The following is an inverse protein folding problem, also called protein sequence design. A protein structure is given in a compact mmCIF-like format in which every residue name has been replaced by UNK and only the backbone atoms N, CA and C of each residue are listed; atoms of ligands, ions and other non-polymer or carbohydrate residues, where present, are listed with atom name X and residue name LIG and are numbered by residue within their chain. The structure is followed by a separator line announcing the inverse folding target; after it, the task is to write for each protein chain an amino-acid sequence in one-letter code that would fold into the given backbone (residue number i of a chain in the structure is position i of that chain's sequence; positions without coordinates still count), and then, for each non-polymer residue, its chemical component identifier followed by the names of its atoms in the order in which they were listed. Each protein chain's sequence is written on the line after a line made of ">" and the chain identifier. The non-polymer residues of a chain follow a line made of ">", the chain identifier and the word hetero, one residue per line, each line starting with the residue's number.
data_IF_849983991794
#
_entry.id   IF_849983991794
#
_cell.length_a   1.000
_cell.length_b   1.000
_cell.length_c   1.000
_cell.angle_alpha   90.00
_cell.angle_beta   90.00
_cell.angle_gamma   90.00
#
_symmetry.space_group_name_H-M   'P 1'
#
loop_
_entity.id
_entity.type
_entity.pdbx_description
1 polymer ?
#
# COMPACT_ATOMS: atom_id res chain seq x y z
N UNK A 1 -91.45 45.54 24.45
CA UNK A 1 -90.58 45.84 23.16
C UNK A 1 -90.68 44.47 22.46
N UNK A 2 -91.21 45.52 21.13
CA UNK A 2 -90.90 44.80 19.64
C UNK A 2 -90.50 43.18 19.84
N UNK A 3 -90.61 42.39 18.97
CA UNK A 3 -91.80 41.84 18.01
C UNK A 3 -91.00 40.65 17.15
N UNK A 4 -92.26 39.53 16.97
CA UNK A 4 -91.51 38.65 15.54
C UNK A 4 -91.42 36.97 16.14
N UNK A 5 -92.11 35.99 15.87
CA UNK A 5 -92.73 34.99 15.19
C UNK A 5 -91.55 34.37 14.28
N UNK A 6 -91.89 33.01 13.75
CA UNK A 6 -92.95 32.12 13.44
C UNK A 6 -92.39 30.37 13.16
N UNK A 7 -93.34 29.50 13.59
CA UNK A 7 -93.37 28.07 12.47
C UNK A 7 -92.16 27.25 12.62
N UNK A 8 -92.01 26.44 12.78
CA UNK A 8 -93.52 25.42 12.55
C UNK A 8 -92.95 24.86 11.30
N UNK A 9 -91.95 23.92 11.05
CA UNK A 9 -91.77 23.25 9.06
C UNK A 9 -91.52 21.07 9.79
N UNK A 10 -92.37 21.02 9.92
CA UNK A 10 -92.17 19.63 10.23
C UNK A 10 -91.07 18.78 8.58
N UNK A 11 -90.10 18.51 8.63
CA UNK A 11 -88.71 17.60 8.16
C UNK A 11 -89.24 16.59 7.28
N UNK A 12 -89.83 16.45 6.28
CA UNK A 12 -89.98 14.84 5.56
C UNK A 12 -88.68 14.89 5.31
N UNK A 13 -88.41 12.90 6.49
CA UNK A 13 -87.00 12.48 5.63
C UNK A 13 -87.19 11.52 4.33
N UNK A 14 -86.89 12.11 3.24
CA UNK A 14 -86.56 11.48 1.83
C UNK A 14 -85.26 10.74 2.41
N UNK A 15 -85.26 9.39 2.59
CA UNK A 15 -84.19 8.58 2.28
C UNK A 15 -83.96 8.64 1.03
N UNK A 16 -83.21 9.20 0.19
CA UNK A 16 -82.63 8.71 -1.22
C UNK A 16 -81.41 7.80 -1.14
N UNK A 17 -81.90 6.83 -1.16
CA UNK A 17 -80.68 5.47 -1.59
C UNK A 17 -80.20 5.68 -3.14
N UNK A 18 -78.89 6.76 -2.99
CA UNK A 18 -77.98 6.73 -4.23
C UNK A 18 -77.78 5.87 -4.30
N UNK A 19 -77.42 4.78 -4.80
CA UNK A 19 -76.49 3.85 -5.31
C UNK A 19 -75.64 4.66 -6.51
N UNK A 20 -74.50 5.26 -5.97
CA UNK A 20 -73.14 5.53 -6.98
C UNK A 20 -72.63 4.01 -7.06
N UNK A 21 -72.71 3.75 -7.94
CA UNK A 21 -72.27 2.44 -8.67
C UNK A 21 -70.63 3.93 -9.21
N UNK A 22 -69.65 3.94 -8.33
CA UNK A 22 -68.65 4.48 -8.36
C UNK A 22 -67.68 3.04 -9.14
N UNK A 23 -67.92 4.01 -10.58
CA UNK A 23 -66.55 3.36 -11.70
C UNK A 23 -65.35 3.93 -10.95
N UNK A 24 -64.47 2.41 -10.35
CA UNK A 24 -62.97 2.91 -9.70
C UNK A 24 -62.37 3.21 -11.03
N UNK A 25 -62.34 4.16 -11.55
CA UNK A 25 -61.04 4.96 -12.31
C UNK A 25 -59.93 4.21 -11.92
N UNK A 26 -59.68 3.30 -12.44
CA UNK A 26 -58.44 2.85 -12.50
C UNK A 26 -57.31 4.01 -12.94
N UNK A 27 -57.03 4.38 -11.54
CA UNK A 27 -55.69 5.64 -12.29
C UNK A 27 -54.38 4.84 -12.58
N UNK A 28 -53.46 4.67 -13.27
CA UNK A 28 -52.49 3.56 -13.36
C UNK A 28 -51.37 4.58 -12.53
N UNK A 29 -51.77 3.78 -11.64
CA UNK A 29 -50.52 4.16 -10.41
C UNK A 29 -49.18 4.94 -11.32
N UNK A 30 -48.70 5.83 -11.26
CA UNK A 30 -47.45 6.54 -11.55
C UNK A 30 -46.79 6.44 -9.88
N UNK A 31 -45.66 5.84 -9.72
CA UNK A 31 -44.47 6.37 -9.02
C UNK A 31 -43.14 7.06 -9.69
N UNK A 32 -42.86 8.16 -9.34
CA UNK A 32 -41.79 8.65 -9.28
C UNK A 32 -40.34 8.79 -8.60
N UNK A 33 -39.30 8.58 -9.22
CA UNK A 33 -38.28 8.12 -8.37
C UNK A 33 -37.64 9.28 -8.58
N UNK A 34 -37.61 10.22 -7.73
CA UNK A 34 -36.46 11.56 -8.23
C UNK A 34 -35.47 11.98 -6.65
N UNK A 35 -34.43 12.67 -6.86
CA UNK A 35 -33.33 13.21 -6.42
C UNK A 35 -33.64 13.18 -4.72
N UNK A 36 -35.11 13.55 -4.35
CA UNK A 36 -35.76 14.08 -3.45
C UNK A 36 -36.03 12.97 -2.08
N UNK A 37 -36.10 11.85 -2.68
CA UNK A 37 -35.63 10.54 -2.19
C UNK A 37 -34.62 9.37 -1.55
N UNK A 38 -33.65 10.25 -3.03
CA UNK A 38 -32.46 9.21 -2.69
C UNK A 38 -31.56 9.46 -1.45
N UNK A 39 -30.93 8.87 -1.18
CA UNK A 39 -30.78 7.05 -1.66
C UNK A 39 -31.63 6.30 -1.51
N UNK A 40 -31.85 5.66 -2.56
CA UNK A 40 -33.26 4.27 -2.45
C UNK A 40 -32.79 2.95 -1.56
N UNK A 41 -33.17 2.69 -0.75
CA UNK A 41 -32.66 1.45 -0.01
C UNK A 41 -33.95 0.07 -0.84
N UNK A 42 -33.20 -0.32 -1.35
CA UNK A 42 -34.02 -1.81 -1.97
C UNK A 42 -33.47 -2.82 -2.53
N UNK A 43 -33.47 -3.76 -2.11
CA UNK A 43 -33.03 -5.41 -2.78
C UNK A 43 -34.14 -5.80 -3.91
N UNK A 44 -35.34 -5.39 -3.86
CA UNK A 44 -36.35 -5.70 -5.03
C UNK A 44 -37.18 -4.53 -4.62
N UNK A 45 -37.82 -4.29 -5.88
CA UNK A 45 -39.05 -3.80 -6.17
C UNK A 45 -39.81 -4.47 -7.57
N UNK A 46 -40.89 -4.79 -6.89
CA UNK A 46 -42.10 -5.28 -8.07
C UNK A 46 -43.06 -4.29 -7.96
N UNK A 47 -43.21 -3.93 -9.24
CA UNK A 47 -44.31 -3.06 -9.57
C UNK A 47 -45.90 -3.65 -9.18
N UNK A 48 -45.99 -5.00 -9.53
CA UNK A 48 -47.16 -6.02 -9.54
C UNK A 48 -48.09 -5.68 -7.99
N UNK A 49 -46.94 -6.26 -6.95
CA UNK A 49 -47.04 -6.55 -5.61
C UNK A 49 -47.19 -4.94 -5.29
N UNK A 50 -46.70 -3.86 -5.64
CA UNK A 50 -46.65 -2.82 -5.32
C UNK A 50 -48.50 -1.85 -5.80
N UNK A 51 -48.96 -2.19 -6.98
CA UNK A 51 -49.98 -1.73 -7.59
C UNK A 51 -49.64 -0.79 -8.93
N UNK A 52 -48.43 -0.66 -8.72
CA UNK A 52 -47.92 0.71 -10.09
C UNK A 52 -47.99 -0.17 -11.43
N UNK A 53 -47.95 0.79 -12.12
CA UNK A 53 -47.92 0.32 -13.79
C UNK A 53 -46.71 1.16 -14.07
N UNK A 54 -45.83 2.62 -13.78
CA UNK A 54 -44.99 2.96 -13.77
C UNK A 54 -44.14 3.70 -13.16
N UNK A 55 -43.03 3.17 -13.39
CA UNK A 55 -41.73 3.94 -12.71
C UNK A 55 -41.33 5.38 -13.66
N UNK A 56 -41.21 6.50 -13.12
CA UNK A 56 -40.77 7.58 -13.88
C UNK A 56 -39.42 7.98 -13.34
N UNK A 57 -38.17 7.72 -13.71
CA UNK A 57 -36.78 7.62 -12.91
C UNK A 57 -36.45 9.57 -13.46
N UNK A 58 -36.21 10.20 -12.24
CA UNK A 58 -35.64 11.90 -12.44
C UNK A 58 -34.50 12.19 -11.95
N UNK A 59 -33.95 12.97 -12.45
CA UNK A 59 -32.71 13.26 -11.46
C UNK A 59 -31.74 12.39 -11.81
N UNK A 60 -30.64 12.78 -10.60
CA UNK A 60 -29.71 11.93 -10.58
C UNK A 60 -30.26 10.88 -9.45
N UNK A 61 -30.20 9.37 -9.02
CA UNK A 61 -30.91 8.71 -7.95
C UNK A 61 -29.60 7.86 -7.72
N UNK A 62 -29.48 7.45 -6.43
CA UNK A 62 -28.74 6.46 -5.46
C UNK A 62 -29.42 5.15 -5.48
N UNK A 63 -29.12 4.31 -6.15
CA UNK A 63 -29.91 2.70 -5.62
C UNK A 63 -28.83 1.95 -4.58
N UNK A 64 -29.32 1.44 -3.39
CA UNK A 64 -28.51 0.94 -2.27
C UNK A 64 -29.39 -0.50 -2.37
N UNK A 65 -28.41 -1.27 -2.64
CA UNK A 65 -29.30 -2.64 -1.67
C UNK A 65 -28.43 -2.86 -0.31
N UNK A 66 -30.08 -2.99 0.18
CA UNK A 66 -29.64 -3.31 1.94
C UNK A 66 -28.17 -4.23 2.79
N UNK A 67 -27.81 -4.98 2.30
CA UNK A 67 -26.61 -6.08 2.24
C UNK A 67 -26.10 -5.77 1.66
N UNK A 68 -25.40 -4.48 1.16
CA UNK A 68 -24.11 -4.07 0.39
C UNK A 68 -23.35 -3.61 1.63
N UNK A 69 -22.15 -4.25 1.34
CA UNK A 69 -21.03 -3.93 2.37
C UNK A 69 -19.68 -3.86 1.04
N UNK A 70 -18.85 -2.84 1.92
CA UNK A 70 -17.46 -3.13 1.25
C UNK A 70 -16.63 -4.69 1.15
N UNK A 71 -16.13 -4.88 0.04
CA UNK A 71 -15.03 -6.62 -0.51
C UNK A 71 -16.53 -7.32 -0.16
N UNK A 72 -17.74 -7.04 -0.31
CA UNK A 72 -19.06 -8.04 -0.84
C UNK A 72 -18.55 -8.85 -2.47
N UNK A 73 -18.42 -9.92 -2.36
CA UNK A 73 -18.49 -10.90 -3.51
C UNK A 73 -19.07 -12.16 -3.85
N UNK A 74 -19.87 -12.61 -4.40
CA UNK A 74 -19.97 -11.49 -5.34
C UNK A 74 -21.32 -10.54 -5.07
N UNK A 75 -21.30 -9.31 -5.45
CA UNK A 75 -22.22 -8.11 -5.30
C UNK A 75 -23.58 -8.45 -5.23
N UNK A 76 -23.98 -7.94 -4.37
CA UNK A 76 -25.72 -8.13 -3.55
C UNK A 76 -26.75 -7.60 -5.01
N UNK A 77 -27.84 -7.94 -5.97
CA UNK A 77 -28.12 -7.48 -6.85
C UNK A 77 -29.87 -6.83 -6.61
N UNK A 78 -29.80 -5.81 -7.01
CA UNK A 78 -31.04 -4.60 -7.01
C UNK A 78 -31.77 -5.44 -8.18
N UNK A 79 -33.30 -5.85 -7.82
CA UNK A 79 -34.08 -6.60 -8.56
C UNK A 79 -35.26 -5.13 -8.92
N UNK A 80 -35.46 -4.65 -10.27
CA UNK A 80 -36.60 -4.03 -10.04
C UNK A 80 -36.85 -4.46 -11.41
N UNK A 81 -38.74 -4.78 -11.32
CA UNK A 81 -39.48 -5.28 -12.28
C UNK A 81 -41.12 -4.62 -12.46
N UNK A 82 -41.46 -4.28 -13.41
CA UNK A 82 -42.05 -3.25 -13.81
C UNK A 82 -42.80 -3.08 -15.07
N UNK A 83 -43.96 -3.02 -15.04
CA UNK A 83 -44.74 -2.79 -16.62
C UNK A 83 -44.36 -1.95 -17.63
N UNK A 84 -43.98 -0.76 -17.48
CA UNK A 84 -42.89 0.32 -17.90
C UNK A 84 -42.61 0.94 -17.00
N UNK A 85 -40.97 1.85 -17.19
CA UNK A 85 -40.11 2.42 -16.98
C UNK A 85 -39.67 3.42 -17.73
N UNK A 86 -39.76 4.75 -17.15
CA UNK A 86 -39.21 5.89 -18.14
C UNK A 86 -38.31 6.58 -17.41
N UNK A 87 -37.11 6.93 -18.38
CA UNK A 87 -36.23 7.52 -17.89
C UNK A 87 -36.41 8.87 -18.50
N UNK A 88 -36.43 10.17 -17.23
CA UNK A 88 -36.37 11.52 -18.08
C UNK A 88 -35.21 12.12 -18.37
N UNK A 89 -35.89 13.27 -18.88
CA UNK A 89 -33.95 13.90 -19.96
C UNK A 89 -33.31 13.93 -18.43
N UNK A 90 -31.44 13.82 -18.93
CA UNK A 90 -30.49 13.94 -17.68
C UNK A 90 -30.74 13.14 -16.64
N UNK A 91 -31.75 12.02 -16.52
CA UNK A 91 -31.88 11.08 -15.23
C UNK A 91 -30.59 10.30 -15.31
N UNK A 92 -30.15 9.60 -13.95
CA UNK A 92 -29.03 9.03 -13.88
C UNK A 92 -29.39 8.30 -12.73
N UNK A 93 -29.04 7.22 -12.66
CA UNK A 93 -28.36 6.15 -11.69
C UNK A 93 -27.84 5.70 -11.42
N UNK A 94 -26.98 5.72 -10.14
CA UNK A 94 -25.75 5.42 -9.28
C UNK A 94 -26.29 3.82 -8.58
N UNK A 95 -25.32 3.09 -8.48
CA UNK A 95 -25.66 2.07 -7.68
C UNK A 95 -23.80 1.76 -7.30
N UNK A 96 -23.73 0.70 -6.16
CA UNK A 96 -22.73 -0.15 -5.75
C UNK A 96 -23.27 -1.38 -6.13
N UNK A 97 -24.38 -2.18 -6.12
CA UNK A 97 -24.83 -3.44 -6.32
C UNK A 97 -25.00 -3.71 -7.69
N UNK A 98 -24.98 -5.04 -7.88
CA UNK A 98 -25.50 -5.34 -9.04
C UNK A 98 -26.93 -4.93 -9.72
N UNK A 99 -27.33 -4.76 -10.71
CA UNK A 99 -29.06 -4.14 -11.17
C UNK A 99 -28.89 -4.67 -12.38
N UNK A 100 -30.48 -5.12 -11.89
CA UNK A 100 -31.20 -6.20 -12.78
C UNK A 100 -32.61 -5.17 -13.26
N UNK A 101 -32.88 -4.57 -14.46
CA UNK A 101 -33.88 -3.95 -14.67
C UNK A 101 -34.92 -4.30 -15.82
N UNK A 102 -35.98 -4.73 -15.14
CA UNK A 102 -36.43 -5.28 -16.41
C UNK A 102 -38.23 -4.69 -16.40
N UNK A 103 -38.72 -4.24 -18.08
CA UNK A 103 -39.71 -3.30 -18.39
C UNK A 103 -40.68 -4.59 -19.11
N UNK A 104 -41.29 -5.36 -18.80
CA UNK A 104 -42.23 -6.39 -19.09
C UNK A 104 -43.01 -5.83 -20.99
N UNK A 105 -43.37 -4.54 -20.11
CA UNK A 105 -44.13 -4.01 -21.75
C UNK A 105 -42.94 -3.33 -22.60
N UNK A 106 -42.33 -1.79 -21.33
CA UNK A 106 -41.82 -1.38 -22.45
C UNK A 106 -40.71 -0.25 -21.51
N UNK A 107 -39.15 -0.41 -21.93
CA UNK A 107 -38.31 0.48 -21.17
C UNK A 107 -38.33 2.01 -22.22
N UNK A 108 -37.91 3.25 -21.10
CA UNK A 108 -38.19 4.68 -22.58
C UNK A 108 -37.48 5.56 -21.78
N UNK A 109 -36.94 6.28 -22.56
CA UNK A 109 -35.99 8.11 -22.18
C UNK A 109 -34.39 7.72 -22.64
N UNK A 110 -33.95 8.86 -21.39
CA UNK A 110 -32.04 8.34 -21.47
C UNK A 110 -32.36 8.29 -20.44
N UNK A 111 -31.73 6.75 -20.52
CA UNK A 111 -30.80 5.60 -19.44
C UNK A 111 -29.73 5.98 -19.32
N UNK A 112 -29.31 6.26 -18.19
CA UNK A 112 -27.85 6.84 -17.87
C UNK A 112 -27.42 5.60 -16.48
N UNK A 113 -26.60 4.70 -16.31
CA UNK A 113 -26.85 4.27 -15.12
C UNK A 113 -24.81 4.06 -14.92
N UNK A 114 -24.57 4.44 -13.96
CA UNK A 114 -23.39 4.32 -13.17
C UNK A 114 -23.17 2.94 -12.17
N UNK A 115 -22.24 2.05 -12.59
CA UNK A 115 -21.92 1.33 -10.99
C UNK A 115 -20.54 1.49 -10.71
N UNK A 116 -20.53 2.09 -9.92
CA UNK A 116 -19.68 2.82 -8.65
C UNK A 116 -18.58 1.29 -7.53
N UNK A 117 -19.13 0.46 -8.19
CA UNK A 117 -18.34 -0.69 -6.81
C UNK A 117 -16.99 -0.75 -7.15
N UNK A 118 -16.74 -0.43 -8.02
CA UNK A 118 -14.72 -0.49 -8.23
C UNK A 118 -14.29 0.30 -7.56
N UNK A 119 -13.56 0.13 -6.47
CA UNK A 119 -13.04 1.02 -5.30
C UNK A 119 -11.63 0.64 -5.28
N UNK A 120 -10.73 1.96 -5.59
CA UNK A 120 -9.27 2.13 -5.61
C UNK A 120 -8.99 0.61 -4.19
N UNK A 121 -8.15 -0.21 -4.55
CA UNK A 121 -7.05 -0.74 -3.76
C UNK A 121 -6.46 0.11 -2.58
N UNK A 122 -6.60 -0.15 -1.09
CA UNK A 122 -5.47 0.96 -0.27
C UNK A 122 -4.27 0.35 -0.79
N UNK A 123 -3.23 1.56 -1.05
CA UNK A 123 -1.79 1.40 -0.98
C UNK A 123 -1.59 0.85 0.48
N UNK A 124 -0.07 -0.19 0.05
CA UNK A 124 0.83 -0.70 1.08
C UNK A 124 1.08 0.27 2.01
N UNK A 125 1.73 -0.09 3.15
CA UNK A 125 2.15 0.76 4.06
C UNK A 125 3.18 1.29 3.73
N UNK A 126 3.51 2.66 3.81
CA UNK A 126 4.76 2.77 4.38
C UNK A 126 4.96 3.09 5.32
N UNK A 127 5.70 2.99 6.35
CA UNK A 127 6.38 3.18 7.28
C UNK A 127 7.29 4.27 7.34
N UNK A 128 6.74 5.83 7.77
CA UNK A 128 7.45 7.12 8.02
C UNK A 128 8.67 6.61 8.68
N UNK A 129 9.21 6.20 9.05
CA UNK A 129 10.58 5.41 9.80
C UNK A 129 11.21 4.58 8.62
N UNK A 130 10.81 4.39 7.51
CA UNK A 130 11.77 3.43 6.57
C UNK A 130 13.14 4.30 6.12
N UNK A 131 12.49 5.58 6.15
CA UNK A 131 13.88 6.73 5.32
C UNK A 131 14.48 7.55 6.84
N UNK A 132 13.85 7.00 7.66
CA UNK A 132 14.47 7.47 8.76
C UNK A 132 15.85 6.64 9.06
N UNK A 133 16.92 7.28 9.07
CA UNK A 133 18.33 6.95 9.39
C UNK A 133 17.97 6.28 11.20
N UNK A 134 17.70 5.32 10.90
CA UNK A 134 17.94 3.91 11.84
C UNK A 134 19.17 3.91 11.85
N UNK A 135 19.99 4.82 12.20
CA UNK A 135 21.20 4.07 12.96
C UNK A 135 20.65 3.23 14.04
N UNK A 136 20.63 1.95 13.97
CA UNK A 136 21.45 1.02 14.89
C UNK A 136 22.52 1.69 14.89
N UNK A 137 22.75 1.83 16.59
CA UNK A 137 23.84 3.02 17.35
C UNK A 137 25.04 2.02 16.29
N UNK A 138 25.71 2.75 15.69
CA UNK A 138 26.45 2.29 14.52
C UNK A 138 27.29 0.84 14.66
N UNK A 139 26.51 -0.06 14.43
CA UNK A 139 26.89 -1.55 14.73
C UNK A 139 28.05 -1.90 14.96
N UNK A 140 28.01 -1.70 16.73
CA UNK A 140 28.92 -1.49 17.54
C UNK A 140 30.11 -1.32 17.11
N UNK A 141 31.22 -0.40 17.09
CA UNK A 141 32.07 0.19 16.64
C UNK A 141 33.31 -1.18 17.69
N UNK A 142 34.14 -2.12 16.50
CA UNK A 142 35.24 -2.80 17.44
C UNK A 142 36.11 -2.00 18.50
N UNK A 143 36.18 -2.41 19.05
CA UNK A 143 37.06 -1.97 20.42
C UNK A 143 38.07 -2.08 19.85
N UNK A 144 39.05 -1.12 20.51
CA UNK A 144 40.93 -1.01 20.31
C UNK A 144 41.24 -1.72 20.55
N UNK A 145 42.39 -2.01 20.39
CA UNK A 145 43.36 -3.15 20.67
C UNK A 145 43.96 -2.94 21.99
N UNK A 146 44.26 -3.01 22.78
CA UNK A 146 45.82 -3.22 23.70
C UNK A 146 46.43 -2.68 23.55
N UNK A 147 47.13 -1.82 24.32
CA UNK A 147 48.53 -1.92 24.19
C UNK A 147 49.39 -2.59 24.79
N UNK A 148 50.73 -2.57 24.43
CA UNK A 148 51.72 -3.55 25.02
C UNK A 148 52.33 -3.37 25.85
N UNK A 149 52.52 -3.96 27.28
CA UNK A 149 53.61 -3.55 27.75
C UNK A 149 54.64 -3.55 27.86
N UNK A 150 55.65 -2.42 28.60
CA UNK A 150 56.80 -2.03 28.37
C UNK A 150 57.35 -3.25 29.13
N UNK A 151 58.92 -3.36 28.27
CA UNK A 151 59.49 -4.35 28.80
C UNK A 151 60.53 -3.94 30.05
N UNK A 152 60.70 -4.97 30.77
CA UNK A 152 61.66 -4.86 32.16
C UNK A 152 62.61 -4.04 31.91
N UNK A 153 63.20 -2.44 32.88
CA UNK A 153 64.04 -2.21 32.70
C UNK A 153 65.19 -2.73 33.29
N UNK A 154 65.81 -3.27 32.81
CA UNK A 154 67.46 -4.18 33.19
C UNK A 154 68.43 -3.63 33.85
N UNK A 155 68.17 -1.90 33.67
CA UNK A 155 69.67 -1.39 34.02
C UNK A 155 69.46 -0.57 35.27
N UNK A 156 68.90 -1.28 36.16
CA UNK A 156 68.61 -0.64 37.52
C UNK A 156 68.30 -2.16 38.34
N UNK A 157 67.91 -3.23 38.07
CA UNK A 157 67.35 -3.78 38.41
C UNK A 157 69.15 -5.45 38.10
N UNK A 158 69.32 -5.32 37.13
CA UNK A 158 70.52 -6.25 36.67
C UNK A 158 71.75 -5.70 36.53
N UNK A 159 72.82 -4.50 37.42
CA UNK A 159 73.40 -3.99 36.36
C UNK A 159 74.77 -4.56 35.82
N UNK A 160 74.74 -5.91 36.19
CA UNK A 160 75.92 -6.94 35.86
C UNK A 160 75.27 -8.39 34.92
N UNK A 161 74.01 -8.11 34.45
CA UNK A 161 73.18 -9.23 34.17
C UNK A 161 71.68 -8.89 33.14
N UNK A 162 72.02 -10.08 31.77
CA UNK A 162 70.83 -9.73 30.91
C UNK A 162 70.82 -8.82 30.12
N UNK A 163 70.42 -9.11 28.91
CA UNK A 163 70.10 -7.90 27.61
C UNK A 163 68.77 -7.63 27.94
N UNK A 164 68.25 -6.36 27.57
CA UNK A 164 67.40 -5.97 27.60
C UNK A 164 66.14 -6.97 26.84
N UNK A 165 64.85 -6.81 27.21
CA UNK A 165 63.66 -7.40 26.57
C UNK A 165 63.26 -6.53 25.98
N UNK A 166 62.49 -7.13 24.60
CA UNK A 166 61.91 -6.15 24.03
C UNK A 166 60.35 -5.72 24.06
N UNK A 167 59.69 -4.70 23.99
CA UNK A 167 58.82 -4.32 24.11
C UNK A 167 57.10 -5.13 23.57
N UNK A 168 56.40 -5.31 24.48
CA UNK A 168 55.21 -6.17 23.99
C UNK A 168 54.66 -5.91 23.04
N UNK A 169 54.29 -6.39 22.19
CA UNK A 169 53.17 -6.18 20.94
C UNK A 169 52.03 -5.72 21.42
N UNK A 170 51.48 -4.47 20.88
CA UNK A 170 49.90 -3.70 21.15
C UNK A 170 48.96 -4.84 20.44
N UNK A 171 47.92 -4.89 20.69
CA UNK A 171 46.78 -5.77 20.65
C UNK A 171 45.94 -5.19 19.35
N UNK A 172 45.31 -6.27 18.52
CA UNK A 172 44.94 -5.45 17.34
C UNK A 172 43.55 -4.94 17.54
N UNK A 173 43.04 -4.05 17.29
CA UNK A 173 41.62 -3.36 17.14
C UNK A 173 40.81 -4.55 16.50
N UNK A 174 39.24 -4.73 17.01
CA UNK A 174 38.75 -5.32 16.18
C UNK A 174 37.73 -5.03 15.05
N UNK A 175 37.18 -5.82 14.20
CA UNK A 175 36.61 -5.60 12.82
C UNK A 175 35.14 -5.03 13.86
N UNK A 176 34.85 -3.69 13.14
CA UNK A 176 33.10 -3.16 13.44
C UNK A 176 32.08 -3.91 13.03
N UNK A 177 30.77 -4.60 13.27
CA UNK A 177 29.96 -4.97 13.21
C UNK A 177 29.29 -4.76 11.50
N UNK A 178 28.81 -5.82 10.96
CA UNK A 178 27.64 -5.53 10.13
C UNK A 178 26.49 -5.25 9.90
N UNK A 179 26.09 -4.08 9.42
CA UNK A 179 24.69 -3.78 9.30
C UNK A 179 23.71 -4.69 9.27
N UNK A 180 22.56 -4.51 9.97
CA UNK A 180 21.30 -5.31 9.21
C UNK A 180 20.50 -4.90 8.24
N UNK A 181 19.74 -5.97 7.86
CA UNK A 181 18.83 -5.37 6.81
C UNK A 181 17.75 -4.55 7.16
N UNK A 182 17.20 -3.79 6.03
CA UNK A 182 15.87 -3.02 6.14
C UNK A 182 14.22 -3.33 6.23
N UNK A 183 13.61 -2.91 6.75
CA UNK A 183 12.31 -3.07 7.03
C UNK A 183 12.00 -3.81 5.55
N UNK A 184 11.02 -5.06 5.35
CA UNK A 184 10.20 -5.44 4.31
C UNK A 184 8.80 -4.10 4.17
N UNK A 185 8.37 -3.75 3.06
CA UNK A 185 7.55 -3.21 2.59
C UNK A 185 6.02 -3.89 2.73
N UNK A 186 5.03 -3.12 2.77
CA UNK A 186 3.37 -3.84 2.69
C UNK A 186 3.26 -3.90 1.14
N UNK A 187 2.68 -4.75 0.29
CA UNK A 187 2.15 -4.90 -0.38
C UNK A 187 0.66 -4.03 -0.63
N UNK A 188 0.30 -3.17 -1.78
CA UNK A 188 -0.58 -2.55 -2.52
C UNK A 188 -1.88 -3.97 -2.62
N UNK A 189 -3.08 -3.54 -1.74
CA UNK A 189 -4.21 -4.04 -1.87
C UNK A 189 -4.56 -4.04 -3.66
N UNK A 190 -5.03 -4.92 -4.28
CA UNK A 190 -6.47 -4.77 -5.54
C UNK A 190 -7.32 -4.35 -5.39
N UNK A 191 -7.61 -3.98 -6.39
CA UNK A 191 -9.13 -3.09 -6.66
C UNK A 191 -9.98 -4.07 -6.89
N UNK A 192 -11.46 -3.72 -6.51
CA UNK A 192 -12.44 -4.42 -6.48
C UNK A 192 -13.00 -4.06 -8.09
N UNK A 193 -13.45 -5.45 -7.93
CA UNK A 193 -14.23 -5.71 -9.37
C UNK A 193 -15.47 -4.83 -9.31
N UNK A 194 -15.86 -3.78 -10.09
CA UNK A 194 -17.78 -3.26 -10.64
C UNK A 194 -17.98 -4.44 -10.79
N UNK A 195 -19.56 -4.38 -9.96
CA UNK A 195 -20.82 -4.71 -10.49
C UNK A 195 -21.33 -4.85 -11.87
N UNK A 196 -22.35 -5.70 -12.21
CA UNK A 196 -23.03 -6.13 -13.13
C UNK A 196 -24.20 -4.90 -13.53
N UNK A 197 -24.70 -4.56 -14.29
CA UNK A 197 -25.78 -4.34 -15.21
C UNK A 197 -26.42 -4.98 -15.74
N UNK A 198 -28.05 -5.13 -15.59
CA UNK A 198 -28.66 -6.12 -17.01
C UNK A 198 -29.54 -5.17 -16.84
N UNK A 199 -30.41 -4.83 -18.12
CA UNK A 199 -31.49 -3.76 -18.72
C UNK A 199 -32.22 -5.17 -19.43
N UNK A 200 -33.25 -5.36 -19.35
CA UNK A 200 -34.39 -6.43 -19.81
C UNK A 200 -35.53 -5.47 -20.76
N UNK A 201 -35.94 -5.13 -21.27
CA UNK A 201 -36.85 -4.96 -21.70
C UNK A 201 -37.76 -5.46 -23.29
N UNK A 202 -39.29 -5.63 -23.00
CA UNK A 202 -39.99 -6.05 -24.37
C UNK A 202 -39.54 -5.73 -25.39
N UNK A 203 -39.76 -3.68 -25.36
CA UNK A 203 -39.29 -2.70 -26.37
C UNK A 203 -38.77 -1.80 -25.44
N UNK A 204 -37.71 -1.06 -26.42
CA UNK A 204 -37.50 0.10 -26.24
C UNK A 204 -38.15 1.21 -26.53
N UNK A 205 -38.78 2.11 -26.05
CA UNK A 205 -39.28 3.20 -26.84
C UNK A 205 -39.10 4.41 -28.05
N UNK A 206 -39.41 4.64 -28.41
CA UNK A 206 -38.57 5.26 -30.16
C UNK A 206 -37.59 6.42 -28.92
N UNK A 207 -36.79 7.06 -29.56
CA UNK A 207 -35.76 7.46 -29.02
C UNK A 207 -35.04 7.18 -27.98
N UNK A 208 -35.34 5.83 -27.23
CA UNK A 208 -34.31 5.54 -26.03
C UNK A 208 -32.79 5.71 -26.12
N UNK A 209 -32.53 6.13 -25.55
CA UNK A 209 -30.65 5.88 -25.62
C UNK A 209 -30.10 5.31 -24.00
N UNK A 210 -29.00 4.79 -24.41
CA UNK A 210 -28.46 4.09 -23.43
C UNK A 210 -27.30 4.19 -22.78
N UNK A 211 -27.01 4.61 -21.55
CA UNK A 211 -25.34 4.71 -21.38
C UNK A 211 -25.30 4.01 -19.94
N UNK A 212 -24.30 2.71 -20.14
CA UNK A 212 -24.35 2.26 -19.03
C UNK A 212 -22.58 2.28 -18.80
N UNK A 213 -21.95 2.40 -17.71
CA UNK A 213 -20.83 2.89 -16.92
C UNK A 213 -20.39 1.27 -15.91
N UNK A 214 -19.58 0.64 -15.63
CA UNK A 214 -19.05 -0.29 -14.83
C UNK A 214 -17.32 -0.53 -14.96
N UNK A 215 -16.75 0.43 -13.73
CA UNK A 215 -15.34 0.20 -14.09
C UNK A 215 -14.61 -0.40 -12.90
N UNK A 216 -14.06 -0.92 -13.16
CA UNK A 216 -13.39 -1.56 -12.07
C UNK A 216 -12.15 -0.69 -11.38
N UNK A 217 -11.87 -0.78 -10.20
CA UNK A 217 -11.31 0.24 -9.00
C UNK A 217 -9.70 -0.20 -9.31
N UNK A 218 -8.82 0.56 -9.14
CA UNK A 218 -6.99 0.54 -9.61
C UNK A 218 -6.70 -0.03 -8.26
N UNK A 219 -5.75 -1.16 -8.69
CA UNK A 219 -4.56 -1.77 -7.70
C UNK A 219 -4.62 -0.24 -6.70
N UNK A 220 -4.05 -0.61 -5.69
CA UNK A 220 -3.33 0.06 -4.32
C UNK A 220 -1.88 -0.01 -4.72
N UNK A 221 -0.78 1.01 -4.60
CA UNK A 221 0.66 1.25 -4.76
C UNK A 221 1.14 0.69 -3.91
N UNK A 222 2.33 0.12 -4.34
CA UNK A 222 2.86 -0.58 -3.06
C UNK A 222 3.83 0.07 -2.10
N UNK A 223 3.97 -0.17 -0.97
CA UNK A 223 4.66 0.23 -0.02
C UNK A 223 6.80 0.30 -0.30
N UNK A 224 7.10 1.58 0.36
CA UNK A 224 8.62 1.69 0.18
C UNK A 224 9.44 0.61 0.98
N UNK A 225 10.68 -0.32 0.93
CA UNK A 225 11.28 -1.17 1.96
C UNK A 225 12.31 0.21 2.90
N UNK A 226 12.49 -0.15 3.80
CA UNK A 226 13.23 0.09 5.15
C UNK A 226 14.76 0.42 4.56
N UNK A 227 15.17 1.70 4.92
CA UNK A 227 17.00 1.48 4.60
C UNK A 227 17.93 0.41 5.38
N UNK A 228 18.43 0.05 5.12
CA UNK A 228 19.46 -0.95 5.31
C UNK A 228 20.38 -0.34 6.86
N UNK A 229 20.89 -0.57 7.72
CA UNK A 229 21.64 -0.10 8.93
C UNK A 229 23.13 -0.10 8.63
N UNK A 230 23.71 1.00 8.94
CA UNK A 230 25.12 1.30 8.70
C UNK A 230 25.82 0.41 9.43
N UNK A 231 26.85 -0.45 8.83
CA UNK A 231 28.44 -0.92 9.48
C UNK A 231 28.74 -0.06 10.75
N UNK A 232 29.60 -0.89 11.61
CA UNK A 232 30.60 0.00 12.12
C UNK A 232 31.90 0.26 12.05
N UNK A 233 32.16 0.87 12.45
CA UNK A 233 33.39 1.38 12.39
C UNK A 233 34.44 0.35 12.89
N UNK A 234 35.89 0.17 12.36
CA UNK A 234 36.96 -0.32 12.82
C UNK A 234 37.29 0.15 14.56
N UNK A 235 37.98 -0.96 15.58
CA UNK A 235 38.95 -0.75 16.30
C UNK A 235 40.16 0.07 15.96
N UNK A 236 40.86 0.97 16.62
CA UNK A 236 42.50 1.32 16.74
C UNK A 236 43.28 0.39 16.95
N UNK A 237 44.23 -0.13 16.44
CA UNK A 237 45.27 -0.86 16.91
C UNK A 237 45.87 -0.34 17.94
N UNK A 238 46.56 -1.34 19.10
CA UNK A 238 47.54 -0.57 20.52
C UNK A 238 48.44 -0.39 20.20
N UNK A 239 49.05 0.47 21.00
CA UNK A 239 50.24 0.82 20.45
C UNK A 239 50.99 -0.23 21.27
N UNK A 240 52.52 -0.28 20.33
CA UNK A 240 53.46 -1.10 20.92
C UNK A 240 54.45 -0.88 22.25
N UNK A 241 54.80 -1.44 23.35
CA UNK A 241 55.54 -1.59 24.75
C UNK A 241 56.26 -1.07 24.53
N UNK A 242 57.40 0.24 25.09
CA UNK A 242 58.59 0.13 24.80
C UNK A 242 59.67 -1.00 25.34
N UNK A 243 60.64 -1.06 24.84
CA UNK A 243 61.88 -1.70 24.99
C UNK A 243 62.42 -1.51 26.35
N UNK A 244 63.07 -2.30 26.74
CA UNK A 244 63.98 -2.05 28.55
C UNK A 244 65.40 -1.61 27.71
N UNK A 245 65.55 -0.95 28.78
CA UNK A 245 66.55 0.47 28.56
C UNK A 245 68.05 -0.85 29.23
N UNK A 246 69.22 -0.58 28.79
CA UNK A 246 70.38 -1.74 28.55
C UNK A 246 70.94 -1.49 29.87
N UNK A 247 71.45 -2.38 30.35
CA UNK A 247 72.31 -2.41 31.81
C UNK A 247 73.85 -1.92 31.11
N UNK A 248 75.15 -2.36 31.67
CA UNK A 248 76.23 -1.71 31.55
C UNK A 248 76.93 -2.65 30.46
N UNK A 249 77.28 -2.44 29.41
CA UNK A 249 77.78 -3.18 28.26
C UNK A 249 76.94 -3.91 27.10
N UNK A 250 75.68 -3.78 27.68
CA UNK A 250 74.56 -4.71 26.72
C UNK A 250 73.82 -3.76 26.00
N UNK A 251 73.29 -4.45 25.20
CA UNK A 251 72.27 -3.52 23.65
C UNK A 251 71.08 -3.44 24.47
N UNK A 252 70.63 -2.71 24.47
CA UNK A 252 68.80 -1.47 24.84
C UNK A 252 68.01 -2.57 23.55
N UNK A 253 66.91 -2.82 23.68
CA UNK A 253 65.87 -3.86 22.75
C UNK A 253 65.26 -2.61 22.15
N UNK A 254 64.82 -3.07 21.01
CA UNK A 254 63.45 -2.55 20.55
C UNK A 254 62.30 -2.34 20.74
N UNK A 255 61.64 -1.68 20.63
CA UNK A 255 60.37 -1.61 21.11
C UNK A 255 59.40 -2.49 20.67
N UNK A 256 58.18 -2.66 20.94
CA UNK A 256 57.12 -3.81 20.24
C UNK A 256 56.71 -2.92 19.39
N UNK A 257 55.90 -4.58 18.45
CA UNK A 257 55.79 -3.81 17.11
C UNK A 257 54.28 -3.34 17.66
N UNK A 258 53.59 -1.89 17.15
CA UNK A 258 51.85 -1.91 17.22
C UNK A 258 51.23 -2.40 16.82
N UNK A 259 50.23 -3.02 16.70
CA UNK A 259 48.56 -3.55 16.80
C UNK A 259 47.86 -3.13 15.25
N UNK A 260 47.54 -3.69 15.18
CA UNK A 260 46.52 -3.47 13.55
C UNK A 260 45.28 -2.83 13.73
N UNK A 261 45.26 -2.02 12.87
CA UNK A 261 43.77 -1.48 13.11
C UNK A 261 42.82 -2.57 13.03
N UNK A 262 41.68 -2.22 13.27
CA UNK A 262 40.08 -3.33 13.22
C UNK A 262 39.38 -2.86 11.66
N UNK A 263 38.95 -3.40 10.85
CA UNK A 263 38.55 -3.26 9.76
C UNK A 263 36.83 -3.10 10.18
N UNK A 264 36.36 -2.08 8.79
CA UNK A 264 34.87 -1.35 9.08
C UNK A 264 34.05 -3.12 9.31
N UNK A 265 32.56 -2.54 9.54
CA UNK A 265 32.02 -3.37 8.90
C UNK A 265 30.94 -3.12 7.96
N UNK A 266 30.80 -3.98 7.33
CA UNK A 266 29.51 -3.68 5.97
C UNK A 266 28.21 -3.08 5.87
N UNK A 267 27.92 -2.46 5.27
CA UNK A 267 26.34 -1.65 5.61
C UNK A 267 25.04 -2.79 5.35
N UNK A 268 24.46 -2.47 5.76
CA UNK A 268 23.29 -3.45 5.74
C UNK A 268 22.64 -3.18 4.37
N UNK A 269 21.84 -4.36 4.27
CA UNK A 269 20.77 -4.38 2.47
C UNK A 269 19.67 -3.68 3.16
N UNK A 270 19.38 -3.05 1.69
CA UNK A 270 17.44 -2.10 2.09
C UNK A 270 16.76 -3.31 2.24
N UNK A 271 15.94 -3.01 2.62
CA UNK A 271 14.48 -3.85 2.47
C UNK A 271 13.75 -4.00 1.33
N UNK A 272 13.41 -4.88 0.83
CA UNK A 272 12.33 -4.69 -0.50
C UNK A 272 11.50 -4.14 0.01
N UNK A 273 10.77 -3.41 -1.25
CA UNK A 273 9.86 -2.60 -1.99
C UNK A 273 8.50 -3.67 -1.66
N UNK A 274 7.46 -3.17 -1.23
CA UNK A 274 5.97 -4.33 -2.02
C UNK A 274 5.37 -4.10 -3.09
N UNK A 275 4.85 -4.69 -3.70
CA UNK A 275 4.01 -5.53 -5.07
C UNK A 275 3.14 -4.26 -4.89
N UNK A 276 2.86 -3.56 -5.84
CA UNK A 276 1.52 -3.37 -6.59
C UNK A 276 0.47 -3.74 -6.37
N UNK A 277 -0.86 -3.54 -5.93
CA UNK A 277 -1.75 -4.50 -6.28
C UNK A 277 -2.73 -4.48 -7.75
N UNK A 278 -3.56 -5.35 -7.76
CA UNK A 278 -3.93 -5.27 -9.07
C UNK A 278 -4.90 -4.92 -9.59
N UNK A 279 -5.38 -4.44 -10.99
CA UNK A 279 -6.40 -3.81 -10.84
C UNK A 279 -8.09 -4.85 -10.60
N UNK A 280 -9.15 -4.15 -10.52
CA UNK A 280 -10.19 -4.68 -10.44
C UNK A 280 -10.85 -5.00 -11.77
N UNK A 281 -11.66 -6.54 -11.74
CA UNK A 281 -12.25 -6.51 -12.74
C UNK A 281 -13.47 -5.40 -13.34
N UNK A 282 -13.52 -5.01 -14.43
CA UNK A 282 -14.76 -4.19 -15.25
C UNK A 282 -16.21 -5.07 -15.25
N UNK A 283 -17.66 -4.54 -14.59
CA UNK A 283 -18.53 -5.21 -14.93
C UNK A 283 -18.98 -5.90 -15.42
N UNK A 284 -20.04 -6.66 -15.03
CA UNK A 284 -20.69 -6.86 -17.19
C UNK A 284 -21.96 -6.07 -17.21
N UNK A 285 -22.23 -5.78 -18.96
CA UNK A 285 -23.31 -4.71 -19.64
C UNK A 285 -24.12 -5.79 -20.03
N UNK A 286 -25.21 -6.37 -19.62
CA UNK A 286 -26.22 -6.78 -20.66
C UNK A 286 -27.73 -6.08 -20.96
N UNK A 287 -27.66 -6.24 -22.30
CA UNK A 287 -28.74 -5.41 -22.80
C UNK A 287 -29.57 -5.89 -23.70
N UNK A 288 -30.83 -6.98 -23.11
CA UNK A 288 -32.00 -7.36 -23.90
C UNK A 288 -32.83 -7.09 -24.14
N UNK A 289 -33.45 -7.68 -24.87
CA UNK A 289 -34.53 -7.83 -25.84
C UNK A 289 -36.03 -8.79 -25.37
N UNK A 290 -37.07 -8.80 -24.89
CA UNK A 290 -37.74 -9.83 -24.33
C UNK A 290 -38.51 -10.01 -25.75
N UNK A 291 -38.03 -11.13 -27.07
CA UNK A 291 -39.01 -11.53 -27.50
C UNK A 291 -40.23 -12.06 -27.19
N UNK A 292 -41.50 -12.37 -27.93
CA UNK A 292 -42.42 -12.91 -27.69
C UNK A 292 -42.45 -14.55 -28.47
N UNK A 293 -41.48 -14.55 -29.45
CA UNK A 293 -41.28 -15.86 -30.36
C UNK A 293 -39.91 -15.07 -31.11
N UNK A 294 -39.51 -16.19 -32.07
CA UNK A 294 -38.20 -15.38 -32.99
C UNK A 294 -38.43 -14.35 -33.78
N UNK A 295 -39.80 -14.19 -34.46
CA UNK A 295 -40.77 -13.11 -35.33
C UNK A 295 -40.80 -12.20 -35.31
N UNK A 296 -41.25 -12.60 -33.44
CA UNK A 296 -42.35 -10.99 -33.19
C UNK A 296 -41.10 -10.04 -31.70
N UNK A 297 -39.93 -9.57 -32.32
CA UNK A 297 -39.00 -8.79 -31.37
C UNK A 297 -39.47 -7.52 -31.46
N UNK A 298 -39.48 -6.95 -30.34
CA UNK A 298 -39.72 -5.46 -29.53
C UNK A 298 -38.38 -4.30 -30.27
N UNK A 299 -38.93 -3.31 -30.40
CA UNK A 299 -37.34 -2.48 -30.75
C UNK A 299 -36.49 -2.70 -29.41
N UNK A 300 -35.29 -2.38 -30.23
CA UNK A 300 -33.62 -2.12 -29.40
C UNK A 300 -34.14 -0.50 -29.20
N UNK A 301 -32.93 -0.41 -28.23
CA UNK A 301 -33.07 1.34 -27.88
C UNK A 301 -31.95 1.59 -29.10
N UNK A 302 -32.29 3.03 -29.38
CA UNK A 302 -32.09 4.01 -30.45
C UNK A 302 -30.51 4.15 -30.50
N UNK A 303 -29.32 4.47 -29.21
CA UNK A 303 -28.35 4.65 -29.23
C UNK A 303 -28.07 4.09 -27.69
N UNK A 304 -26.94 3.54 -28.47
CA UNK A 304 -26.14 2.97 -27.01
C UNK A 304 -24.82 3.09 -26.72
N UNK A 305 -24.47 3.19 -25.32
CA UNK A 305 -22.90 3.44 -25.18
C UNK A 305 -22.55 2.83 -23.79
N UNK A 306 -21.40 2.20 -23.76
CA UNK A 306 -20.92 1.96 -22.60
C UNK A 306 -19.27 1.82 -22.24
N UNK A 307 -19.08 1.63 -21.08
CA UNK A 307 -17.72 1.78 -20.44
C UNK A 307 -17.35 0.95 -19.35
N UNK A 308 -16.53 -0.67 -19.79
CA UNK A 308 -16.71 -1.59 -18.77
C UNK A 308 -15.12 -1.89 -18.53
N UNK A 309 -14.10 -0.72 -18.56
CA UNK A 309 -12.63 -0.91 -18.28
C UNK A 309 -12.56 -2.08 -16.89
N UNK A 310 -11.40 -2.41 -16.75
CA UNK A 310 -10.45 -2.83 -15.82
C UNK A 310 -10.20 -1.77 -14.72
N UNK A 311 -9.70 -1.89 -14.05
CA UNK A 311 -8.77 -1.04 -13.34
C UNK A 311 -7.68 -1.00 -13.34
N UNK A 312 -6.48 0.21 -13.19
CA UNK A 312 -5.28 0.02 -13.43
C UNK A 312 -4.70 -0.80 -12.38
N UNK A 313 -3.18 -0.99 -12.81
CA UNK A 313 -2.59 -1.93 -11.83
C UNK A 313 -1.96 -0.70 -10.61
N UNK A 314 -1.52 -0.78 -9.41
CA UNK A 314 -1.13 -0.54 -8.47
C UNK A 314 0.43 -0.52 -9.29
N UNK A 315 1.07 0.83 -8.73
CA UNK A 315 2.61 1.16 -8.72
C UNK A 315 3.78 0.62 -7.64
N UNK A 316 4.66 -0.28 -8.41
CA UNK A 316 5.35 -0.56 -7.27
C UNK A 316 6.24 0.01 -6.66
N UNK A 317 6.37 -0.97 -5.39
CA UNK A 317 7.06 -0.05 -4.03
C UNK A 317 8.63 0.20 -4.46
N UNK A 318 8.89 0.98 -4.13
CA UNK A 318 10.70 1.66 -4.10
C UNK A 318 11.65 0.49 -2.96
N UNK A 319 12.17 -0.01 -3.63
CA UNK A 319 12.99 -0.75 -2.70
C UNK A 319 14.24 0.55 -1.93
N UNK A 320 14.35 -0.50 -0.51
CA UNK A 320 15.11 0.53 0.61
C UNK A 320 16.60 0.69 0.41
N UNK A 321 17.05 2.13 0.67
CA UNK A 321 18.45 2.63 0.44
C UNK A 321 19.30 1.37 1.13
N UNK A 322 20.53 1.16 0.62
CA UNK A 322 21.39 0.60 1.31
C UNK A 322 22.03 1.61 2.73
N UNK A 323 22.38 0.16 4.02
CA UNK A 323 23.37 0.78 4.84
C UNK A 323 24.57 1.36 4.27
N UNK A 324 25.37 2.31 5.12
CA UNK A 324 26.61 2.89 4.86
C UNK A 324 27.48 1.88 5.71
N UNK A 325 28.73 1.64 4.76
CA UNK A 325 30.00 1.04 5.48
C UNK A 325 30.99 1.65 6.34
N UNK A 326 31.00 0.46 7.73
CA UNK A 326 31.99 1.52 8.47
C UNK A 326 33.53 1.45 7.75
N UNK A 327 33.87 2.43 8.60
CA UNK A 327 35.13 2.50 8.49
C UNK A 327 36.11 2.34 9.06
N UNK A 328 37.15 2.07 8.06
CA UNK A 328 38.85 1.41 8.88
C UNK A 328 39.13 1.84 9.28
N UNK A 329 39.99 1.26 11.37
CA UNK A 329 40.30 2.44 11.95
C UNK A 329 42.08 1.96 11.39
N UNK A 330 43.07 2.67 12.07
CA UNK A 330 44.15 3.12 11.94
C UNK A 330 44.80 2.35 12.74
N UNK A 331 46.05 1.71 11.87
CA UNK A 331 47.08 0.66 13.28
C UNK A 331 47.54 1.38 14.07
N UNK A 332 47.84 0.90 15.18
CA UNK A 332 48.73 1.04 16.41
C UNK A 332 50.12 1.54 16.11
N UNK A 333 50.50 2.42 16.84
CA UNK A 333 52.20 3.00 16.91
C UNK A 333 53.05 2.34 16.95
N UNK A 334 53.99 1.75 16.70
CA UNK A 334 54.78 0.78 17.16
C UNK A 334 55.84 1.66 18.42
N UNK A 335 56.28 0.85 19.65
CA UNK A 335 56.87 1.26 20.62
C UNK A 335 58.37 1.33 20.57
N UNK A 336 58.66 2.36 21.23
CA UNK A 336 59.92 2.89 20.95
C UNK A 336 61.09 1.98 22.00
N UNK A 337 62.46 1.79 21.01
CA UNK A 337 63.18 1.13 21.65
C UNK A 337 63.68 1.47 23.41
N UNK A 338 64.35 0.85 24.01
CA UNK A 338 65.18 0.86 24.79
C UNK A 338 66.10 2.34 25.28
N UNK A 339 66.50 2.95 26.16
CA UNK A 339 68.10 3.51 25.97
C UNK A 339 69.19 2.54 26.65
N UNK A 340 70.22 3.21 25.56
CA UNK A 340 71.55 2.67 25.87
C UNK A 340 71.82 2.45 26.98
N UNK A 341 73.28 2.16 27.78
CA UNK A 341 73.42 2.65 28.89
C UNK A 341 74.92 3.18 28.42
N UNK A 342 74.91 4.92 29.36
CA UNK A 342 76.27 5.72 28.82
C UNK A 342 77.20 5.44 29.87
N UNK A 343 77.65 4.28 30.61
CA UNK A 343 78.20 4.49 31.79
C UNK A 343 79.52 3.25 31.22
N UNK A 344 80.04 2.95 29.82
CA UNK A 344 80.95 2.59 29.70
C UNK A 344 82.00 3.45 28.55
N UNK A 345 83.34 3.15 28.93
CA UNK A 345 84.38 3.86 28.57
C UNK A 345 85.02 4.02 27.48
N UNK A 346 84.14 3.57 26.25
CA UNK A 346 84.70 3.26 24.58
C UNK A 346 83.70 3.56 23.63
N UNK A 347 82.20 3.44 24.14
CA UNK A 347 81.47 3.85 22.75
C UNK A 347 80.16 4.85 23.27
N UNK A 348 80.25 5.87 22.89
CA UNK A 348 79.11 6.65 23.24
C UNK A 348 77.86 6.34 22.21
N UNK A 349 76.83 5.89 22.51
CA UNK A 349 75.55 5.89 22.04
C UNK A 349 74.90 7.22 22.44
N UNK A 350 73.76 7.62 21.94
CA UNK A 350 73.41 8.76 22.63
C UNK A 350 72.51 8.33 23.22
N UNK A 351 72.62 8.74 24.57
CA UNK A 351 71.23 8.61 25.39
C UNK A 351 70.10 9.51 24.93
N UNK A 352 69.31 8.68 24.12
CA UNK A 352 67.82 10.00 24.09
C UNK A 352 67.39 9.88 22.47
N UNK A 353 68.40 8.59 21.81
CA UNK A 353 67.42 8.07 20.56
C UNK A 353 66.95 6.43 21.08
N UNK A 354 65.84 6.07 20.60
CA UNK A 354 65.11 4.71 21.11
C UNK A 354 66.31 3.92 20.15
N UNK A 355 66.41 2.97 20.91
CA UNK A 355 67.70 1.61 20.20
C UNK A 355 66.77 1.35 18.63
N UNK A 356 65.17 1.31 18.88
CA UNK A 356 64.74 0.75 17.37
C UNK A 356 62.95 0.61 17.53
N UNK A 357 62.24 1.74 16.51
CA UNK A 357 61.14 2.04 16.94
C UNK A 357 60.63 0.38 16.27
N UNK A 358 59.67 -0.14 16.58
CA UNK A 358 59.05 -1.45 16.42
C UNK A 358 58.10 -0.89 15.44
N UNK A 359 57.88 -1.54 14.47
CA UNK A 359 56.77 -1.34 12.84
C UNK A 359 55.45 -0.87 13.27
N UNK A 360 54.88 0.11 13.13
CA UNK A 360 53.87 0.51 12.49
C UNK A 360 52.76 -1.04 12.53
N UNK A 361 51.69 -0.57 13.06
CA UNK A 361 50.26 -1.51 12.62
C UNK A 361 49.56 -1.17 11.60
N UNK A 362 49.16 -2.14 10.45
CA UNK A 362 48.76 -1.86 9.09
C UNK A 362 47.29 -1.47 9.76
N UNK A 363 46.54 -0.02 8.87
CA UNK A 363 45.47 0.11 8.90
C UNK A 363 44.58 -0.99 8.17
N UNK A 364 43.24 -0.68 8.80
CA UNK A 364 41.83 -1.79 8.77
C UNK A 364 41.80 -0.93 7.26
N UNK A 365 40.51 -1.85 6.65
CA UNK A 365 40.32 -2.02 5.63
C UNK A 365 38.72 -1.36 5.77
N UNK A 366 37.84 -0.32 5.06
CA UNK A 366 36.76 0.08 5.15
C UNK A 366 35.86 -1.11 4.73
N UNK A 367 34.54 -1.28 5.12
CA UNK A 367 33.74 -2.19 4.42
C UNK A 367 33.13 -1.99 3.31
N UNK A 368 32.07 -2.74 2.97
CA UNK A 368 31.84 -2.06 1.66
C UNK A 368 29.76 -1.54 2.16
N UNK A 369 29.22 -1.13 1.36
CA UNK A 369 27.59 -0.38 1.90
C UNK A 369 27.23 -1.40 1.07
N UNK A 370 25.90 -2.22 1.93
CA UNK A 370 25.05 -3.01 1.24
C UNK A 370 24.42 -2.77 0.19
N UNK A 371 23.79 -3.42 -0.59
CA UNK A 371 23.02 -3.49 -1.98
C UNK A 371 21.45 -2.62 -1.47
N UNK A 372 21.27 -1.84 -2.34
CA UNK A 372 19.84 -1.58 -2.45
C UNK A 372 18.67 -2.67 -2.40
N UNK A 373 17.56 -2.10 -1.64
CA UNK A 373 16.53 -3.03 -1.70
C UNK A 373 16.01 -3.42 -2.81
N UNK A 374 15.34 -4.19 -3.66
CA UNK A 374 14.72 -4.70 -4.20
C UNK A 374 13.26 -3.82 -4.46
N UNK A 375 12.99 -3.73 -5.78
CA UNK A 375 11.61 -2.78 -6.43
C UNK A 375 10.82 -3.61 -6.28
N UNK A 376 9.20 -3.40 -5.83
CA UNK A 376 8.30 -4.47 -5.87
C UNK A 376 7.97 -4.31 -7.36
N UNK A 377 7.20 -5.05 -7.67
CA UNK A 377 6.25 -5.61 -9.55
C UNK A 377 5.05 -4.80 -9.20
N UNK A 378 4.77 -3.81 -10.39
CA UNK A 378 3.40 -3.20 -11.11
C UNK A 378 2.55 -4.67 -10.79
N UNK A 379 1.58 -3.63 -10.52
CA UNK A 379 0.17 -4.77 -10.89
C UNK A 379 -0.20 -4.84 -11.69
N UNK A 380 -0.88 -6.43 -12.29
CA UNK A 380 -1.38 -6.33 -13.30
C UNK A 380 -2.81 -5.40 -13.45
N UNK A 381 -3.04 -4.44 -14.52
CA UNK A 381 -4.35 -4.82 -14.99
C UNK A 381 -5.90 -5.08 -14.82
N UNK A 382 -6.32 -4.73 -14.49
CA UNK A 382 -8.02 -5.20 -14.45
C UNK A 382 -8.36 -6.01 -15.64
N UNK A 383 -9.09 -7.16 -16.00
CA UNK A 383 -9.43 -7.46 -17.33
C UNK A 383 -10.96 -6.44 -17.62
N UNK A 384 -11.21 -6.10 -18.45
CA UNK A 384 -12.73 -5.36 -19.09
C UNK A 384 -13.64 -6.64 -18.69
N UNK A 385 -14.74 -5.56 -18.49
CA UNK A 385 -16.01 -6.80 -18.31
C UNK A 385 -16.69 -7.10 -19.86
N UNK A 386 -17.57 -7.61 -19.69
CA UNK A 386 -18.11 -8.40 -21.26
C UNK A 386 -19.28 -7.62 -20.96
N UNK A 387 -19.59 -7.81 -22.13
CA UNK A 387 -21.02 -6.95 -22.45
C UNK A 387 -21.54 -7.55 -24.00
N UNK A 388 -22.79 -7.74 -23.47
CA UNK A 388 -23.81 -8.47 -24.86
C UNK A 388 -25.16 -7.79 -24.71
N UNK A 389 -25.34 -7.47 -26.41
CA UNK A 389 -26.71 -6.82 -26.85
C UNK A 389 -27.23 -7.83 -27.62
N UNK A 390 -28.58 -8.38 -27.08
CA UNK A 390 -29.43 -9.63 -27.53
C UNK A 390 -30.93 -9.14 -27.23
N UNK A 391 -31.49 -10.73 -28.27
CA UNK A 391 -32.71 -11.25 -27.75
C UNK A 391 -32.67 -12.48 -27.03
N UNK A 392 -33.73 -12.45 -25.95
CA UNK A 392 -34.19 -13.19 -24.96
C UNK A 392 -35.71 -13.59 -25.14
N UNK A 393 -35.48 -15.14 -25.87
CA UNK A 393 -36.55 -15.17 -26.02
C UNK A 393 -37.14 -16.06 -24.70
N UNK A 394 -38.76 -15.17 -24.14
CA UNK A 394 -39.38 -15.97 -22.51
C UNK A 394 -40.63 -16.66 -22.93
N UNK A 395 -40.57 -17.38 -23.16
CA UNK A 395 -41.84 -18.08 -23.03
C UNK A 395 -42.94 -17.81 -22.41
N UNK A 396 -43.96 -17.06 -22.39
CA UNK A 396 -44.76 -16.45 -21.87
C UNK A 396 -45.78 -17.24 -20.77
N UNK A 397 -45.42 -17.16 -19.44
CA UNK A 397 -46.19 -18.16 -18.27
C UNK A 397 -47.73 -16.92 -17.68
N UNK A 398 -48.00 -17.52 -18.82
CA UNK A 398 -49.46 -16.66 -18.52
C UNK A 398 -50.41 -17.00 -17.79
#
# INVERSE_FOLDING_TARGET
>A
MRLFSSKGRLLILTLIFCFAIGTASSQNALVSWGPEKSPYKIGSYDCKENNVQLILIQGTIELVHPDDKPGLSPPPEIFIDCDKIMFAPNSKVVTMAALYIRGETSIGGAINIENRRGAQGADGLFDPNADVVRRAPNGPDGPPGQNGDDAEDTSIKYPLGRNAETGHAGGNGIRGQDGGRGSDASDGRDGSAAAAITLKARTYSPATTVVLSAIGGKGGAGGHGGRGIDGGDGGTGGTGGKGGDAAVGRTAATGGVGGAGGDGGNGGWGGPGGDGGNGGRGGDLNVYIIAEDAEHKGNPPSDFKYTLNGGGGGEPGIGGAPGAKGIGAKGGFGGCGGNGSNLGPIVFHPSGACAGQGPHGKDGRDGEPGPTGKWGRDGDPGRPGDWNIGFVVEKGGH
#
